data_IF_796425330276
#
_entry.id   IF_796425330276
#
_cell.length_a   1.000
_cell.length_b   1.000
_cell.length_c   1.000
_cell.angle_alpha   90.00
_cell.angle_beta   90.00
_cell.angle_gamma   90.00
#
_symmetry.space_group_name_H-M   'P 1'
#
loop_
_entity.id
_entity.type
_entity.pdbx_description
1 polymer ?
#
# COMPACT_ATOMS: atom_id res chain seq x y z
N UNK A 1 -4.62 -23.82 -7.75
CA UNK A 1 -4.31 -22.70 -9.04
C UNK A 1 -3.39 -21.76 -8.39
N UNK A 2 -2.23 -22.03 -8.81
CA UNK A 2 -0.92 -21.13 -8.41
C UNK A 2 -1.46 -19.71 -9.43
N UNK A 3 -1.95 -18.84 -8.87
CA UNK A 3 -2.09 -17.53 -9.35
C UNK A 3 -0.03 -16.80 -9.56
N UNK A 4 -0.10 -17.00 -10.70
CA UNK A 4 1.59 -16.43 -11.18
C UNK A 4 1.34 -14.96 -10.57
N UNK A 5 2.23 -14.59 -10.35
CA UNK A 5 2.48 -13.19 -9.52
C UNK A 5 3.07 -12.65 -10.79
N UNK A 6 1.93 -11.74 -11.48
CA UNK A 6 2.63 -10.93 -12.40
C UNK A 6 3.49 -9.22 -12.00
N UNK A 7 4.68 -9.84 -12.21
CA UNK A 7 5.58 -8.59 -11.36
C UNK A 7 4.64 -7.21 -11.94
N UNK A 8 4.92 -6.05 -11.16
CA UNK A 8 3.78 -4.74 -11.98
C UNK A 8 5.17 -3.26 -11.85
N UNK A 9 5.39 -3.12 -13.16
CA UNK A 9 6.07 -1.97 -12.99
C UNK A 9 5.24 -0.53 -12.72
N UNK A 10 5.84 0.21 -11.87
CA UNK A 10 5.52 1.55 -11.42
C UNK A 10 5.52 2.25 -12.85
N UNK A 11 6.45 2.87 -13.59
CA UNK A 11 6.49 3.27 -14.67
C UNK A 11 7.05 2.54 -16.15
N UNK A 12 5.86 1.80 -16.72
CA UNK A 12 6.48 1.19 -18.22
C UNK A 12 7.21 1.81 -18.79
N UNK A 13 6.84 3.47 -18.79
CA UNK A 13 7.43 4.09 -20.04
C UNK A 13 9.29 4.08 -19.94
N UNK A 14 9.23 3.84 -19.25
CA UNK A 14 11.30 3.64 -18.49
C UNK A 14 11.65 2.46 -19.73
N UNK A 15 10.73 1.61 -19.66
CA UNK A 15 11.40 0.10 -20.46
C UNK A 15 11.30 0.28 -21.81
N UNK A 16 10.80 1.50 -22.21
CA UNK A 16 10.58 2.40 -23.69
C UNK A 16 12.63 2.91 -23.72
N UNK A 17 12.61 3.17 -22.78
CA UNK A 17 14.76 3.53 -22.92
C UNK A 17 15.30 2.43 -23.17
N UNK A 18 15.03 1.15 -23.25
CA UNK A 18 15.83 0.23 -23.40
C UNK A 18 16.06 -0.47 -25.02
N UNK A 19 14.73 0.56 -25.74
CA UNK A 19 14.85 0.17 -27.38
C UNK A 19 15.94 1.57 -27.80
N UNK A 20 16.46 2.44 -27.28
CA UNK A 20 17.20 3.54 -27.63
C UNK A 20 18.78 2.67 -26.72
N UNK A 21 18.86 1.64 -26.47
CA UNK A 21 20.22 0.65 -26.24
C UNK A 21 20.42 0.07 -27.65
N UNK A 22 19.44 -0.31 -28.46
CA UNK A 22 19.80 -0.88 -29.54
C UNK A 22 20.87 0.14 -30.89
N UNK A 23 20.18 0.98 -31.40
CA UNK A 23 21.27 2.33 -32.15
C UNK A 23 22.41 2.12 -31.23
N UNK A 24 22.44 2.33 -30.02
CA UNK A 24 23.81 2.50 -29.37
C UNK A 24 25.24 1.46 -29.22
N UNK A 25 24.37 0.05 -29.49
CA UNK A 25 25.21 -1.00 -30.01
C UNK A 25 25.40 -1.17 -30.95
N UNK A 26 24.27 -0.86 -31.92
CA UNK A 26 24.81 -1.08 -33.10
C UNK A 26 25.84 0.22 -34.01
N UNK A 27 26.11 1.53 -32.77
CA UNK A 27 27.13 2.56 -33.18
C UNK A 27 28.07 1.81 -32.04
N UNK A 28 28.39 1.11 -31.51
CA UNK A 28 29.74 0.59 -31.23
C UNK A 28 30.01 -0.31 -31.72
N UNK A 29 29.48 -1.72 -32.27
CA UNK A 29 30.17 -2.57 -33.03
C UNK A 29 30.59 -1.61 -34.49
N UNK A 30 29.68 -1.15 -35.53
CA UNK A 30 30.29 -0.13 -35.96
C UNK A 30 31.79 0.72 -36.14
N UNK A 31 31.64 1.07 -34.54
CA UNK A 31 33.37 1.61 -34.38
C UNK A 31 34.27 0.81 -34.12
N UNK A 32 33.99 -0.17 -33.96
CA UNK A 32 34.95 -1.41 -34.12
C UNK A 32 35.26 -2.11 -35.05
N UNK A 33 34.33 -2.11 -36.27
CA UNK A 33 33.98 -2.42 -37.36
C UNK A 33 35.29 -1.34 -38.01
N UNK A 34 34.94 0.04 -37.83
CA UNK A 34 35.92 0.72 -38.86
C UNK A 34 37.15 1.08 -38.26
N UNK A 35 37.48 0.80 -36.64
CA UNK A 35 38.77 0.94 -36.29
C UNK A 35 39.59 -0.10 -36.54
N UNK A 36 38.93 -1.70 -37.03
CA UNK A 36 39.98 -3.07 -37.79
C UNK A 36 39.74 -2.40 -38.97
N UNK A 37 38.84 -1.85 -39.85
CA UNK A 37 39.70 -1.71 -41.69
C UNK A 37 40.29 -0.26 -41.58
N UNK A 38 40.61 0.79 -40.40
CA UNK A 38 41.57 1.83 -40.35
C UNK A 38 42.90 1.02 -39.98
N UNK A 39 42.84 0.00 -39.23
CA UNK A 39 44.41 -0.70 -38.85
C UNK A 39 44.78 -1.47 -40.07
N UNK A 40 43.41 -2.37 -40.68
CA UNK A 40 44.19 -3.19 -41.89
C UNK A 40 44.87 -2.04 -42.85
N UNK A 41 44.28 -0.86 -42.87
CA UNK A 41 44.74 -0.37 -44.24
C UNK A 41 46.13 0.92 -43.73
N UNK A 42 46.53 0.81 -42.46
CA UNK A 42 47.77 2.25 -41.83
C UNK A 42 49.16 1.22 -41.46
N UNK A 43 48.32 -0.42 -40.87
CA UNK A 43 49.15 -0.65 -40.97
C UNK A 43 50.05 -2.17 -41.65
N UNK A 44 51.07 -2.25 -41.86
CA UNK A 44 52.05 -3.55 -42.49
C UNK A 44 51.74 -4.04 -41.21
N UNK A 45 51.49 -5.45 -41.16
CA UNK A 45 51.16 -6.12 -40.20
C UNK A 45 52.62 -6.44 -39.12
N UNK A 46 53.73 -6.04 -39.57
CA UNK A 46 54.68 -6.76 -38.13
C UNK A 46 54.90 -5.15 -37.47
N UNK A 47 54.57 -3.51 -37.73
CA UNK A 47 54.61 -2.52 -37.14
C UNK A 47 53.42 -2.28 -36.62
N UNK A 48 52.13 -2.57 -36.66
CA UNK A 48 51.09 -2.81 -35.96
C UNK A 48 51.19 -3.18 -34.74
N UNK A 49 51.48 -4.47 -35.02
CA UNK A 49 51.65 -5.00 -33.55
C UNK A 49 52.93 -4.37 -32.23
N UNK A 50 53.41 -4.17 -33.28
CA UNK A 50 55.01 -3.58 -32.29
C UNK A 50 54.61 -2.56 -31.18
N UNK A 51 53.56 -1.51 -31.98
CA UNK A 51 53.25 -0.26 -31.39
C UNK A 51 52.00 -0.11 -30.65
N UNK A 52 51.20 -1.29 -31.22
CA UNK A 52 49.97 -1.38 -29.85
C UNK A 52 49.86 -2.90 -28.99
N UNK A 53 50.85 -3.04 -28.47
CA UNK A 53 50.77 -4.35 -27.55
C UNK A 53 49.43 -4.40 -26.22
N UNK A 54 49.42 -2.99 -26.47
CA UNK A 54 47.91 -3.19 -25.27
C UNK A 54 46.50 -2.81 -25.56
N UNK A 55 46.36 -2.78 -27.13
CA UNK A 55 45.37 -2.24 -27.65
C UNK A 55 44.56 -3.95 -28.22
N UNK A 56 44.22 -4.53 -27.25
CA UNK A 56 43.33 -6.15 -27.48
C UNK A 56 42.18 -5.89 -27.75
N UNK A 57 41.51 -5.46 -28.98
CA UNK A 57 40.20 -5.41 -29.51
C UNK A 57 38.85 -5.96 -28.81
N UNK A 58 39.64 -6.79 -27.87
CA UNK A 58 38.57 -7.87 -26.95
C UNK A 58 37.80 -6.64 -25.87
N UNK A 59 38.74 -5.97 -25.58
CA UNK A 59 39.04 -4.99 -23.64
C UNK A 59 38.25 -4.29 -24.23
N UNK A 60 37.78 -3.61 -25.50
CA UNK A 60 36.60 -2.31 -25.89
C UNK A 60 35.71 -3.04 -26.00
N UNK A 61 35.50 -3.96 -26.47
CA UNK A 61 34.50 -4.64 -26.94
C UNK A 61 33.47 -4.98 -24.95
N UNK A 62 34.75 -5.39 -24.67
CA UNK A 62 34.24 -6.00 -23.08
C UNK A 62 33.84 -4.57 -22.17
N UNK A 63 34.43 -3.64 -22.44
CA UNK A 63 33.93 -2.30 -22.06
C UNK A 63 32.81 -1.92 -22.20
N UNK A 64 32.64 -1.87 -23.75
CA UNK A 64 31.21 -1.56 -24.15
C UNK A 64 29.91 -1.89 -23.90
N UNK A 65 30.53 -3.70 -23.75
CA UNK A 65 29.42 -4.59 -23.49
C UNK A 65 28.80 -3.85 -21.90
N UNK A 66 29.84 -3.86 -20.61
CA UNK A 66 29.70 -3.49 -19.55
C UNK A 66 29.08 -2.31 -19.47
N UNK A 67 29.22 -1.01 -20.75
CA UNK A 67 28.01 -0.02 -20.12
C UNK A 67 27.22 -0.41 -20.75
N UNK A 68 26.65 -0.89 -21.77
CA UNK A 68 25.64 -1.07 -22.11
C UNK A 68 24.57 -2.04 -21.48
N UNK A 69 25.32 -2.74 -20.38
CA UNK A 69 24.58 -3.64 -18.73
C UNK A 69 24.41 -2.63 -17.87
N UNK A 70 25.44 -1.95 -17.97
CA UNK A 70 25.00 -0.89 -16.50
C UNK A 70 23.85 0.18 -17.31
N UNK A 71 23.92 0.09 -18.46
CA UNK A 71 23.01 1.38 -18.87
C UNK A 71 21.29 0.87 -18.98
N UNK A 72 21.31 -0.73 -19.04
CA UNK A 72 20.04 -1.63 -18.65
C UNK A 72 19.54 -1.76 -17.16
N UNK A 73 20.43 -1.73 -16.24
CA UNK A 73 20.61 -2.26 -15.25
C UNK A 73 19.93 -0.54 -14.55
N UNK A 74 20.52 0.67 -15.08
CA UNK A 74 19.70 2.31 -14.83
C UNK A 74 18.61 2.06 -15.40
N UNK A 75 18.49 1.75 -16.33
CA UNK A 75 16.69 1.64 -16.86
C UNK A 75 15.77 0.78 -16.42
N UNK A 76 15.85 -0.36 -15.79
CA UNK A 76 15.48 -1.33 -14.85
C UNK A 76 15.04 -0.84 -13.72
N UNK A 77 15.85 -0.25 -13.15
CA UNK A 77 16.03 0.36 -11.66
C UNK A 77 15.04 1.30 -11.65
N UNK A 78 15.20 2.10 -13.06
CA UNK A 78 14.07 3.45 -12.91
C UNK A 78 12.49 3.08 -13.09
N UNK A 79 12.56 2.23 -13.89
CA UNK A 79 11.35 1.35 -14.22
C UNK A 79 10.61 0.72 -12.58
N UNK A 80 11.41 0.39 -11.31
CA UNK A 80 10.95 0.42 -10.49
C UNK A 80 10.09 -0.75 -10.50
N UNK A 81 10.88 -2.03 -10.81
CA UNK A 81 9.65 -2.95 -10.84
C UNK A 81 9.69 -3.29 -9.04
N UNK A 82 7.70 -3.68 -8.93
CA UNK A 82 7.36 -3.88 -7.92
C UNK A 82 6.86 -4.85 -7.56
N UNK A 83 7.59 -5.86 -6.25
CA UNK A 83 6.86 -7.32 -5.97
C UNK A 83 5.69 -6.83 -5.26
N UNK A 84 4.53 -7.40 -5.44
CA UNK A 84 3.24 -7.29 -4.92
C UNK A 84 3.74 -7.67 -3.34
N UNK A 85 3.75 -6.93 -2.88
CA UNK A 85 3.98 -7.07 -1.05
C UNK A 85 2.76 -7.22 -0.52
N UNK A 86 2.75 -8.82 -0.16
CA UNK A 86 1.45 -9.35 0.56
C UNK A 86 1.11 -8.66 1.48
N UNK A 87 2.05 -7.94 2.22
CA UNK A 87 2.23 -7.07 3.37
C UNK A 87 1.26 -5.22 3.33
N UNK A 88 1.19 -4.84 2.09
CA UNK A 88 0.69 -3.27 1.73
C UNK A 88 -0.58 -3.68 1.14
N UNK A 89 -0.86 -4.72 0.80
CA UNK A 89 -2.10 -4.26 -0.06
C UNK A 89 -3.13 -4.21 1.45
N UNK A 90 -3.84 -2.97 1.56
CA UNK A 90 -5.21 -2.66 2.12
C UNK A 90 -5.94 -3.64 0.51
N UNK A 91 -6.00 -4.84 0.86
CA UNK A 91 -7.32 -5.22 0.50
C UNK A 91 -8.10 -4.06 1.06
N UNK A 92 -9.00 -3.74 -0.45
CA UNK A 92 -10.03 -2.72 -0.53
C UNK A 92 -11.21 -4.06 0.45
N UNK A 93 -10.54 -4.33 1.65
CA UNK A 93 -12.09 -4.68 2.46
C UNK A 93 -13.15 -4.24 1.71
N UNK A 94 -13.97 -5.05 1.26
CA UNK A 94 -14.90 -4.65 1.27
C UNK A 94 -15.91 -5.09 2.48
N UNK A 95 -15.28 -4.76 3.42
CA UNK A 95 -15.76 -4.38 4.95
C UNK A 95 -16.94 -3.55 4.95
N UNK A 96 -18.41 -3.79 5.62
CA UNK A 96 -19.10 -3.18 6.19
C UNK A 96 -18.59 -1.80 7.20
N UNK A 97 -19.47 -0.68 6.87
CA UNK A 97 -19.47 0.75 7.88
C UNK A 97 -20.61 0.19 8.83
N UNK A 98 -20.16 -0.09 10.23
CA UNK A 98 -21.34 0.17 11.03
C UNK A 98 -21.48 1.20 11.94
N UNK A 99 -22.11 1.37 12.50
CA UNK A 99 -22.40 2.75 13.40
C UNK A 99 -23.38 2.14 14.45
N UNK A 100 -22.61 1.51 15.78
CA UNK A 100 -23.33 1.32 16.46
C UNK A 100 -23.95 2.69 17.86
N UNK A 101 -24.82 2.66 17.79
CA UNK A 101 -25.93 3.88 18.78
C UNK A 101 -25.77 2.91 20.20
N UNK A 102 -25.02 3.26 20.84
CA UNK A 102 -25.68 2.72 22.34
C UNK A 102 -26.39 3.96 23.54
N UNK A 103 -27.20 2.91 24.00
CA UNK A 103 -27.83 4.25 24.98
C UNK A 103 -27.30 4.26 26.50
N UNK A 104 -26.97 5.08 26.87
CA UNK A 104 -26.31 5.45 28.20
C UNK A 104 -27.12 6.34 29.43
N UNK A 105 -28.89 6.18 29.32
CA UNK A 105 -29.27 6.41 30.19
C UNK A 105 -29.57 5.90 31.26
N UNK A 106 -29.84 6.31 32.24
CA UNK A 106 -30.19 5.39 33.77
C UNK A 106 -30.87 4.33 33.68
N UNK A 107 -31.98 4.30 32.88
CA UNK A 107 -32.78 2.77 32.70
C UNK A 107 -32.01 2.17 32.53
N UNK A 108 -30.52 2.45 31.28
CA UNK A 108 -29.10 1.54 31.43
C UNK A 108 -29.10 0.82 32.74
N UNK A 109 -28.87 1.23 33.60
CA UNK A 109 -28.59 0.69 35.01
C UNK A 109 -29.59 -0.54 35.89
N UNK A 110 -30.49 -0.45 35.18
CA UNK A 110 -31.67 -1.53 35.68
C UNK A 110 -30.71 -2.87 35.94
N UNK A 111 -31.03 -3.56 36.93
CA UNK A 111 -30.15 -4.82 37.27
C UNK A 111 -31.54 -6.48 36.57
N UNK A 112 -32.54 -6.13 35.89
CA UNK A 112 -33.27 -6.90 35.16
C UNK A 112 -32.46 -8.08 34.73
N UNK A 113 -30.79 -7.30 33.93
CA UNK A 113 -29.90 -8.30 33.33
C UNK A 113 -29.46 -7.82 34.25
N UNK A 114 -28.57 -9.50 34.39
CA UNK A 114 -26.97 -9.00 35.33
C UNK A 114 -25.90 -9.12 34.22
N UNK A 115 -24.96 -7.92 35.08
CA UNK A 115 -25.16 -7.29 36.12
C UNK A 115 -26.20 -5.97 36.11
N UNK A 116 -26.39 -5.57 35.05
CA UNK A 116 -27.37 -4.68 34.40
C UNK A 116 -27.25 -4.41 32.51
N UNK A 117 -27.70 -3.85 32.27
CA UNK A 117 -28.30 -3.71 30.80
C UNK A 117 -27.19 -3.05 29.97
N UNK A 118 -26.37 -2.31 30.87
CA UNK A 118 -25.28 -1.40 30.11
C UNK A 118 -24.26 -1.96 30.05
N UNK A 119 -23.93 -3.25 31.28
CA UNK A 119 -22.93 -3.94 31.26
C UNK A 119 -23.22 -5.39 29.94
N UNK A 120 -24.48 -5.58 30.17
CA UNK A 120 -24.87 -6.54 29.00
C UNK A 120 -24.55 -6.11 27.49
N UNK A 121 -25.17 -4.65 27.29
CA UNK A 121 -24.97 -4.42 26.25
C UNK A 121 -23.46 -4.23 25.55
N UNK A 122 -22.52 -4.01 26.30
CA UNK A 122 -21.21 -3.80 26.12
C UNK A 122 -20.42 -5.14 25.91
N UNK A 123 -21.25 -6.21 26.71
CA UNK A 123 -20.31 -7.37 26.50
C UNK A 123 -21.00 -7.67 24.60
N UNK A 124 -22.12 -7.69 24.64
CA UNK A 124 -22.27 -8.15 23.22
C UNK A 124 -22.03 -7.42 21.80
N UNK A 125 -21.37 -6.14 22.22
CA UNK A 125 -20.79 -5.20 21.03
C UNK A 125 -19.31 -5.88 21.15
N UNK A 126 -18.87 -6.23 21.74
CA UNK A 126 -17.60 -6.71 22.28
C UNK A 126 -17.58 -8.09 21.17
N UNK A 127 -18.04 -9.00 21.87
CA UNK A 127 -18.32 -10.38 20.81
C UNK A 127 -19.02 -10.11 19.63
N UNK A 128 -19.69 -9.08 18.95
CA UNK A 128 -19.78 -8.14 18.15
C UNK A 128 -18.35 -8.18 17.00
N UNK A 129 -17.87 -6.92 18.01
CA UNK A 129 -16.42 -6.85 17.35
C UNK A 129 -15.52 -7.70 17.02
N UNK A 130 -15.45 -8.66 18.34
CA UNK A 130 -14.54 -9.94 18.16
C UNK A 130 -14.75 -10.91 16.81
N UNK A 131 -15.95 -10.98 16.23
CA UNK A 131 -16.50 -11.27 14.85
C UNK A 131 -15.95 -10.41 13.74
N UNK A 132 -15.67 -9.41 13.87
CA UNK A 132 -15.41 -8.25 12.56
C UNK A 132 -13.97 -8.39 12.40
N UNK A 133 -13.53 -8.33 11.12
CA UNK A 133 -12.46 -8.48 11.01
C UNK A 133 -11.71 -7.79 9.72
N UNK A 134 -12.73 -7.37 8.83
CA UNK A 134 -12.29 -6.55 8.14
C UNK A 134 -13.24 -5.45 7.78
N UNK A 135 -14.27 -5.08 9.04
CA UNK A 135 -15.07 -4.44 9.34
C UNK A 135 -14.56 -2.89 9.43
N UNK A 136 -15.46 -1.74 9.23
CA UNK A 136 -14.87 -0.17 9.81
C UNK A 136 -15.88 -0.15 10.89
N UNK A 137 -15.97 -0.02 12.41
CA UNK A 137 -16.59 0.76 12.88
C UNK A 137 -17.14 2.09 13.80
N UNK A 138 -18.14 2.82 13.80
CA UNK A 138 -18.29 3.88 14.87
C UNK A 138 -18.88 3.66 15.96
N UNK A 139 -18.54 4.50 16.66
CA UNK A 139 -19.50 4.48 18.20
C UNK A 139 -20.18 5.69 18.27
N UNK A 140 -21.28 6.27 18.76
CA UNK A 140 -22.19 6.89 19.49
C UNK A 140 -22.98 6.37 20.79
N UNK A 141 -22.57 7.21 21.83
CA UNK A 141 -23.35 7.07 22.21
C UNK A 141 -24.87 8.12 23.02
N UNK A 142 -26.31 7.71 23.42
CA UNK A 142 -26.82 8.43 23.42
C UNK A 142 -27.78 8.25 25.01
N UNK A 143 -28.62 9.62 25.48
CA UNK A 143 -29.42 9.61 26.28
C UNK A 143 -30.52 10.46 25.97
N UNK A 144 -30.41 11.73 26.39
CA UNK A 144 -31.16 12.83 26.34
C UNK A 144 -30.93 13.60 25.16
N UNK A 145 -29.58 13.64 24.86
CA UNK A 145 -29.00 13.99 23.55
C UNK A 145 -28.07 13.02 23.03
N UNK A 146 -27.42 13.16 22.14
CA UNK A 146 -26.68 11.82 21.38
C UNK A 146 -24.80 12.49 20.63
N UNK A 147 -24.20 11.84 20.89
CA UNK A 147 -22.78 12.28 20.89
C UNK A 147 -22.10 10.86 19.74
N UNK A 148 -21.13 11.58 18.75
CA UNK A 148 -19.59 10.88 18.53
C UNK A 148 -18.93 10.38 19.40
N UNK A 149 -18.79 9.21 19.97
CA UNK A 149 -17.63 8.78 20.60
C UNK A 149 -16.46 8.90 19.89
N UNK A 150 -17.18 7.84 18.97
CA UNK A 150 -15.57 7.28 18.10
C UNK A 150 -16.50 7.54 16.46
N UNK A 151 -15.47 7.90 15.90
CA UNK A 151 -15.89 7.60 14.05
C UNK A 151 -15.56 6.67 13.36
N UNK A 152 -15.65 6.64 12.39
CA UNK A 152 -15.64 4.82 12.09
C UNK A 152 -14.04 5.02 11.42
N UNK A 153 -13.82 3.96 12.16
CA UNK A 153 -12.44 3.78 12.22
C UNK A 153 -12.27 1.90 12.07
N UNK A 154 -11.36 1.25 11.42
CA UNK A 154 -10.65 0.14 11.10
C UNK A 154 -10.27 -0.45 12.60
N UNK A 155 -9.75 0.32 13.41
CA UNK A 155 -9.06 -0.05 14.57
C UNK A 155 -10.21 -0.63 15.74
N UNK A 156 -10.29 -2.05 15.45
CA UNK A 156 -10.81 -2.65 16.70
C UNK A 156 -10.64 -2.49 17.86
N UNK A 157 -9.46 -2.52 18.10
CA UNK A 157 -8.68 -2.46 19.77
C UNK A 157 -9.61 -1.19 20.42
N UNK A 158 -9.19 0.05 19.56
CA UNK A 158 -9.33 1.36 19.97
C UNK A 158 -11.05 1.23 20.22
N UNK A 159 -11.49 0.85 19.59
CA UNK A 159 -13.49 0.67 19.00
C UNK A 159 -13.70 -0.29 20.76
N UNK A 160 -13.01 -1.22 20.91
CA UNK A 160 -13.02 -1.43 22.39
C UNK A 160 -12.86 -1.01 23.47
N UNK A 161 -11.55 -0.45 23.66
CA UNK A 161 -10.87 0.25 24.86
C UNK A 161 -12.03 1.73 25.02
N UNK A 162 -12.47 2.60 23.62
CA UNK A 162 -13.69 3.19 23.79
C UNK A 162 -14.53 2.75 24.31
N UNK A 163 -15.27 1.72 23.99
CA UNK A 163 -16.72 1.10 24.47
C UNK A 163 -16.41 0.37 25.96
N UNK A 164 -15.18 -0.01 26.67
CA UNK A 164 -14.84 -0.21 27.92
C UNK A 164 -15.59 1.21 29.06
N UNK A 165 -14.72 1.93 28.30
CA UNK A 165 -14.92 3.46 28.96
C UNK A 165 -16.31 4.24 29.07
N UNK A 166 -17.20 4.23 28.82
CA UNK A 166 -18.30 4.46 28.77
C UNK A 166 -19.54 4.28 30.09
N UNK A 167 -19.98 5.35 30.50
CA UNK A 167 -20.33 5.30 31.72
C UNK A 167 -21.57 6.22 31.51
N UNK A 168 -22.77 6.20 32.57
CA UNK A 168 -23.76 6.90 32.10
C UNK A 168 -23.70 8.29 32.72
N UNK A 169 -22.77 8.89 33.55
CA UNK A 169 -22.29 10.01 33.58
C UNK A 169 -21.65 11.44 32.68
N UNK A 170 -21.38 10.24 31.49
CA UNK A 170 -21.20 11.11 30.32
C UNK A 170 -21.90 12.28 29.93
N UNK A 171 -23.20 11.92 29.53
CA UNK A 171 -24.21 12.34 29.17
C UNK A 171 -25.30 12.73 30.45
N UNK A 172 -24.91 14.31 30.90
CA UNK A 172 -25.81 14.98 31.67
C UNK A 172 -27.42 15.04 31.55
N UNK A 173 -27.98 15.01 30.63
CA UNK A 173 -29.06 15.43 30.00
C UNK A 173 -29.89 13.58 29.93
N UNK A 174 -30.87 13.55 30.63
CA UNK A 174 -31.61 12.52 31.09
C UNK A 174 -32.63 12.27 29.91
N UNK A 175 -33.18 10.75 29.18
CA UNK A 175 -33.94 10.89 27.91
C UNK A 175 -33.56 9.73 27.13
N UNK A 176 -33.71 9.59 26.23
CA UNK A 176 -33.90 8.73 25.09
C UNK A 176 -34.31 9.36 23.60
N UNK A 177 -32.94 10.07 23.20
CA UNK A 177 -32.97 10.86 21.80
C UNK A 177 -32.62 9.90 20.84
N UNK A 178 -33.32 8.99 20.29
CA UNK A 178 -33.02 7.93 19.06
C UNK A 178 -32.90 8.51 17.53
N UNK A 179 -33.61 9.74 17.55
CA UNK A 179 -33.54 10.32 16.37
C UNK A 179 -32.22 11.03 16.15
N UNK A 180 -32.07 11.91 17.40
CA UNK A 180 -30.50 12.61 17.17
C UNK A 180 -29.50 11.50 17.33
N UNK A 181 -29.41 10.30 17.40
CA UNK A 181 -28.21 9.41 17.16
C UNK A 181 -28.63 8.64 15.83
N UNK A 182 -29.93 7.96 15.62
CA UNK A 182 -29.79 7.98 14.24
C UNK A 182 -29.10 9.15 13.30
N UNK A 183 -29.49 10.17 13.11
CA UNK A 183 -28.94 11.54 12.23
C UNK A 183 -27.65 11.58 12.58
N UNK A 184 -26.94 11.24 13.76
CA UNK A 184 -25.41 11.32 13.59
C UNK A 184 -24.83 10.25 12.92
N UNK A 185 -25.65 8.93 12.71
CA UNK A 185 -25.09 7.54 12.18
C UNK A 185 -24.99 7.93 11.12
N UNK A 186 -26.37 8.36 10.35
CA UNK A 186 -25.85 8.55 8.99
C UNK A 186 -25.17 9.70 8.21
N UNK A 187 -25.22 10.66 9.33
CA UNK A 187 -24.06 11.78 8.73
C UNK A 187 -22.55 11.22 9.01
N UNK A 188 -22.32 10.04 9.63
CA UNK A 188 -21.18 9.84 10.07
C UNK A 188 -20.62 8.64 9.01
N UNK A 189 -21.29 8.36 8.51
CA UNK A 189 -21.07 7.17 7.31
C UNK A 189 -20.15 7.81 5.95
N UNK A 190 -19.13 7.45 5.40
CA UNK A 190 -18.11 7.65 4.47
C UNK A 190 -19.46 7.89 3.40
N UNK A 191 -19.30 9.12 2.73
CA UNK A 191 -19.69 9.35 1.24
C UNK A 191 -18.93 8.25 0.16
N UNK A 192 -19.50 7.09 -0.53
CA UNK A 192 -19.03 6.09 -1.62
C UNK A 192 -20.04 6.56 -2.37
#
# INVERSE_FOLDING_TARGET
IRKLTTMQFYSPNYLYGLLLLIPLLALSLWSYWQRRRLLQRFADKDLGQALTPLASGKKYLLRDLFLLLAGACVLIALARPQLPSTTGREEESKGIEAMICLDISNSMLCGDIAPNRLSFAKRTITGLLDQMKTDRVGLIIFAGSAYVQLPITSDLSTAREFLSDITPSMISDQGTAIAQAIQLARQSFSDR
#
